data_IF_356157693113
#
_entry.id   IF_356157693113
#
_cell.length_a   1.000
_cell.length_b   1.000
_cell.length_c   1.000
_cell.angle_alpha   90.00
_cell.angle_beta   90.00
_cell.angle_gamma   90.00
#
_symmetry.space_group_name_H-M   'P 1'
#
loop_
_entity.id
_entity.type
_entity.pdbx_description
1 polymer ?
#
# COMPACT_ATOMS: atom_id res chain seq x y z
N UNK A 1 -9.60 -17.76 -12.86
CA UNK A 1 -8.35 -17.96 -12.86
C UNK A 1 -7.55 -16.73 -12.76
N UNK A 2 -7.31 -15.80 -11.57
CA UNK A 2 -6.87 -14.20 -12.34
C UNK A 2 -5.57 -14.70 -12.70
N UNK A 3 -4.93 -13.51 -13.69
CA UNK A 3 -4.03 -13.15 -14.49
C UNK A 3 -2.94 -12.23 -13.74
N UNK A 4 -1.69 -12.81 -13.18
CA UNK A 4 -0.68 -11.64 -12.60
C UNK A 4 -0.15 -11.09 -13.35
N UNK A 5 0.12 -9.50 -13.50
CA UNK A 5 0.95 -8.51 -14.14
C UNK A 5 1.88 -7.85 -13.24
N UNK A 6 3.19 -7.67 -14.05
CA UNK A 6 4.15 -6.62 -12.94
C UNK A 6 4.20 -5.69 -13.93
N UNK A 7 3.82 -4.61 -12.94
CA UNK A 7 3.99 -3.07 -14.01
C UNK A 7 5.24 -2.46 -12.94
N UNK A 8 6.38 -2.04 -13.48
CA UNK A 8 7.35 -1.47 -13.27
C UNK A 8 6.89 0.01 -13.28
N UNK A 9 7.29 0.49 -12.07
CA UNK A 9 6.97 2.22 -11.93
C UNK A 9 8.67 2.98 -12.47
N UNK A 10 8.11 4.19 -12.95
CA UNK A 10 9.27 4.95 -13.39
C UNK A 10 9.26 6.16 -13.06
N UNK A 11 9.60 6.29 -11.21
CA UNK A 11 10.03 7.37 -10.81
C UNK A 11 11.07 7.97 -11.33
N UNK A 12 11.15 9.38 -11.01
CA UNK A 12 11.97 10.27 -11.52
C UNK A 12 12.91 9.88 -9.45
N UNK A 13 13.66 10.87 -9.50
CA UNK A 13 14.26 11.33 -7.94
C UNK A 13 13.55 11.78 -7.16
N UNK A 14 12.67 12.67 -7.02
CA UNK A 14 11.70 13.19 -6.44
C UNK A 14 10.77 12.43 -6.06
N UNK A 15 9.80 11.63 -7.02
CA UNK A 15 9.15 10.98 -6.65
C UNK A 15 9.45 9.35 -6.06
N UNK A 16 10.84 9.64 -5.87
CA UNK A 16 11.12 8.03 -5.52
C UNK A 16 11.97 8.09 -3.98
N UNK A 17 12.24 9.96 -3.68
CA UNK A 17 12.33 10.20 -2.50
C UNK A 17 11.24 10.45 -1.24
N UNK A 18 10.03 11.26 -2.44
CA UNK A 18 8.76 10.94 -2.02
C UNK A 18 7.95 9.69 -1.00
N UNK A 19 8.07 8.61 -1.86
CA UNK A 19 8.05 7.37 -1.84
C UNK A 19 8.49 7.19 -0.93
N UNK A 20 10.25 7.16 -0.19
CA UNK A 20 10.74 6.45 0.61
C UNK A 20 10.47 7.30 1.66
N UNK A 21 10.27 8.40 1.71
CA UNK A 21 9.89 9.19 3.06
C UNK A 21 8.50 8.89 3.62
N UNK A 22 7.51 8.74 2.53
CA UNK A 22 6.12 7.84 2.75
C UNK A 22 5.58 6.39 3.39
N UNK A 23 6.99 5.52 2.75
CA UNK A 23 6.90 4.39 3.21
C UNK A 23 7.60 4.14 4.68
N UNK A 24 8.81 4.92 4.94
CA UNK A 24 9.27 5.40 6.43
C UNK A 24 8.31 5.81 7.58
N UNK A 25 7.33 6.68 7.20
CA UNK A 25 6.17 7.07 8.17
C UNK A 25 5.37 6.10 8.63
N UNK A 26 5.16 5.41 7.23
CA UNK A 26 4.10 3.88 7.53
C UNK A 26 4.60 3.06 8.12
N UNK A 27 6.02 2.80 8.05
CA UNK A 27 6.40 1.87 8.53
C UNK A 27 7.19 1.63 10.49
N UNK A 28 7.09 3.29 10.85
CA UNK A 28 7.54 3.83 11.94
C UNK A 28 5.80 3.40 12.77
N UNK A 29 5.16 4.11 12.28
CA UNK A 29 3.60 3.80 12.48
C UNK A 29 3.21 2.74 13.03
N UNK A 30 3.41 1.78 11.87
CA UNK A 30 3.25 0.28 12.24
C UNK A 30 3.99 -0.36 13.26
N UNK A 31 5.04 0.03 13.56
CA UNK A 31 5.87 -0.51 14.73
C UNK A 31 5.61 0.12 15.78
N UNK A 32 5.17 1.10 15.81
CA UNK A 32 4.74 1.85 17.78
C UNK A 32 3.15 1.08 17.70
N UNK A 33 2.55 1.00 16.83
CA UNK A 33 1.51 0.05 17.08
C UNK A 33 1.19 -1.65 17.52
N UNK A 34 2.31 -2.28 16.69
CA UNK A 34 2.93 -3.58 17.34
C UNK A 34 3.12 -3.25 18.73
N UNK A 35 4.48 -2.47 18.73
CA UNK A 35 4.80 -2.11 20.30
C UNK A 35 3.65 -2.13 21.41
N UNK A 36 2.83 -1.03 21.01
CA UNK A 36 1.67 -1.02 21.75
C UNK A 36 1.02 -2.02 21.94
N UNK A 37 0.28 -2.74 21.15
CA UNK A 37 -0.35 -4.10 21.34
C UNK A 37 0.59 -5.33 21.49
N UNK A 38 1.85 -5.64 21.62
CA UNK A 38 2.18 -6.51 22.26
C UNK A 38 2.16 -6.10 23.59
N UNK A 39 2.70 -5.03 24.29
CA UNK A 39 2.81 -4.74 25.44
C UNK A 39 1.33 -4.35 26.05
N UNK A 40 0.74 -4.49 25.97
CA UNK A 40 -0.81 -4.33 26.37
C UNK A 40 -1.37 -5.70 26.62
N UNK A 41 -1.17 -6.58 25.65
CA UNK A 41 -1.07 -7.93 25.89
C UNK A 41 -2.72 -8.56 25.40
N UNK A 42 -3.66 -7.54 24.69
CA UNK A 42 -5.07 -7.38 24.57
C UNK A 42 -5.81 -6.49 23.43
N UNK A 43 -6.26 -7.19 22.79
CA UNK A 43 -6.82 -6.49 21.72
C UNK A 43 -7.45 -5.29 21.90
N UNK A 44 -6.89 -4.22 21.09
CA UNK A 44 -7.55 -3.05 21.39
C UNK A 44 -8.18 -2.73 19.87
N UNK A 45 -9.21 -1.60 20.10
CA UNK A 45 -9.69 -1.30 18.97
C UNK A 45 -9.21 -0.48 18.49
N UNK A 46 -9.87 -0.27 16.63
CA UNK A 46 -9.12 0.85 15.96
C UNK A 46 -9.47 2.21 16.83
N UNK A 47 -10.39 2.50 17.20
CA UNK A 47 -10.98 4.02 17.55
C UNK A 47 -9.82 4.03 18.92
N UNK A 48 -8.98 3.20 19.86
CA UNK A 48 -7.98 3.19 20.49
C UNK A 48 -6.67 3.74 20.60
N UNK A 49 -6.06 3.79 19.28
CA UNK A 49 -4.88 4.30 18.61
C UNK A 49 -5.44 5.66 18.02
N UNK A 50 -4.35 6.86 18.08
CA UNK A 50 -3.94 7.70 17.53
C UNK A 50 -3.02 7.56 15.93
N UNK A 51 -3.40 8.00 14.83
CA UNK A 51 -2.68 7.45 13.80
C UNK A 51 -1.85 9.04 12.93
N UNK A 52 -0.76 8.63 12.72
CA UNK A 52 -0.22 9.75 11.85
C UNK A 52 -1.31 10.56 10.80
N UNK A 53 -1.16 12.13 10.84
CA UNK A 53 -2.14 12.74 9.91
C UNK A 53 -0.97 12.85 8.56
N UNK A 54 -0.35 12.02 8.05
CA UNK A 54 0.46 11.68 7.14
C UNK A 54 -0.37 10.31 6.28
N UNK A 55 -1.00 9.96 6.84
CA UNK A 55 -1.43 8.36 6.66
C UNK A 55 -2.68 8.89 5.73
N UNK A 56 -3.03 8.20 4.69
CA UNK A 56 -4.30 8.44 4.42
C UNK A 56 -5.57 7.93 5.02
N UNK A 57 -6.89 8.19 5.00
CA UNK A 57 -7.98 7.51 6.15
C UNK A 57 -8.14 6.15 6.26
N UNK A 58 -8.32 5.92 4.93
CA UNK A 58 -8.27 4.26 4.44
C UNK A 58 -7.37 3.28 4.47
N UNK A 59 -5.94 3.96 4.68
CA UNK A 59 -5.03 3.27 4.71
C UNK A 59 -4.47 2.85 6.15
N UNK A 60 -5.36 3.91 7.28
CA UNK A 60 -5.28 3.91 8.83
C UNK A 60 -5.52 2.72 9.12
N UNK A 61 -7.16 1.50 8.33
CA UNK A 61 -7.69 0.34 8.81
C UNK A 61 -6.42 -0.53 8.42
N UNK A 62 -5.97 -0.40 6.69
CA UNK A 62 -5.16 -1.50 7.29
C UNK A 62 -4.32 -1.90 7.75
N UNK A 63 -3.22 -0.34 7.93
CA UNK A 63 -2.06 -0.47 9.00
C UNK A 63 -2.54 -1.34 10.59
N UNK A 64 -3.40 -0.64 10.89
CA UNK A 64 -4.00 -1.22 12.02
C UNK A 64 -4.38 -2.81 12.31
N UNK A 65 -5.11 -3.60 11.15
CA UNK A 65 -5.03 -4.75 10.88
C UNK A 65 -3.60 -5.62 10.47
N UNK A 66 -2.75 -5.29 9.91
CA UNK A 66 -1.03 -5.58 9.80
C UNK A 66 -0.86 -5.41 10.88
N UNK A 67 -1.18 -4.59 11.48
CA UNK A 67 -0.11 -4.24 12.93
C UNK A 67 -0.84 -5.34 14.24
N UNK A 68 -2.31 -5.46 14.18
CA UNK A 68 -2.67 -6.62 14.79
C UNK A 68 -2.51 -8.07 14.63
N UNK A 69 -2.42 -8.41 13.41
CA UNK A 69 -1.92 -9.47 13.20
C UNK A 69 -0.49 -10.02 13.37
N UNK A 70 0.52 -8.89 13.31
CA UNK A 70 2.03 -9.19 13.38
C UNK A 70 2.09 -8.91 15.36
N UNK A 71 1.41 -7.98 15.96
CA UNK A 71 1.45 -8.21 17.33
C UNK A 71 0.77 -9.96 17.82
N UNK A 72 -0.21 -10.22 17.24
CA UNK A 72 -0.99 -11.65 17.43
C UNK A 72 -0.03 -12.30 17.69
N UNK A 73 0.73 -12.77 16.36
CA UNK A 73 1.65 -13.26 15.91
C UNK A 73 2.41 -13.43 17.16
N UNK A 74 3.17 -12.09 17.45
CA UNK A 74 4.50 -12.04 18.20
C UNK A 74 4.03 -12.14 19.74
N UNK A 75 3.12 -12.18 20.35
CA UNK A 75 2.23 -12.67 21.16
C UNK A 75 2.53 -14.28 21.54
N UNK A 76 1.92 -14.74 20.63
CA UNK A 76 1.71 -16.24 20.37
C UNK A 76 3.01 -17.23 20.11
N UNK A 77 4.54 -16.13 20.03
CA UNK A 77 5.86 -16.50 19.59
C UNK A 77 5.78 -17.24 18.53
N UNK A 78 5.33 -16.71 17.35
CA UNK A 78 5.15 -16.89 16.08
C UNK A 78 5.71 -15.75 14.78
N UNK A 79 6.24 -16.00 14.09
CA UNK A 79 6.84 -15.09 12.99
C UNK A 79 5.39 -14.22 12.30
N UNK A 80 5.25 -12.66 12.65
CA UNK A 80 4.47 -11.74 11.94
C UNK A 80 5.47 -11.11 10.56
N UNK A 81 5.04 -10.79 9.24
CA UNK A 81 5.73 -10.70 8.46
C UNK A 81 4.43 -9.75 8.34
N UNK A 82 5.42 -8.78 7.50
CA UNK A 82 4.63 -7.46 6.69
C UNK A 82 5.17 -7.20 5.49
N UNK A 83 4.02 -7.74 4.87
CA UNK A 83 4.33 -7.31 3.49
C UNK A 83 3.91 -6.21 2.53
N UNK A 84 4.60 -5.25 1.82
CA UNK A 84 4.88 -4.14 1.76
C UNK A 84 3.27 -3.44 0.70
N UNK A 85 3.17 -4.95 0.07
CA UNK A 85 1.79 -5.06 -0.81
C UNK A 85 0.57 -4.22 0.07
N UNK A 86 0.39 -3.80 1.43
CA UNK A 86 -0.77 -3.29 2.22
C UNK A 86 -0.32 -2.05 2.72
N UNK A 87 0.69 -0.93 2.04
CA UNK A 87 1.01 0.28 2.71
C UNK A 87 -0.71 1.26 2.08
N UNK A 88 -0.89 0.99 0.83
CA UNK A 88 -2.19 1.43 0.00
C UNK A 88 -3.05 0.65 -0.09
N UNK A 89 -4.09 1.20 0.53
CA UNK A 89 -5.60 0.58 0.71
C UNK A 89 -6.34 0.71 -0.68
N UNK A 90 -7.47 -0.11 -1.14
CA UNK A 90 -7.58 0.35 -2.76
C UNK A 90 -8.12 1.17 -2.90
N UNK A 91 -8.76 1.81 -2.47
CA UNK A 91 -8.89 3.46 -1.88
C UNK A 91 -8.35 4.33 -1.84
N UNK A 92 -6.78 4.68 -1.50
CA UNK A 92 -5.88 5.55 -1.45
C UNK A 92 -4.92 5.20 -2.54
N UNK A 93 -5.07 4.57 -3.85
CA UNK A 93 -4.99 4.77 -5.26
C UNK A 93 -5.91 4.77 -6.57
N UNK A 94 -5.48 4.98 -7.20
CA UNK A 94 -6.14 4.92 -8.61
C UNK A 94 -4.96 4.41 -9.49
N UNK A 95 -4.94 4.40 -11.07
CA UNK A 95 -4.41 3.94 -12.04
C UNK A 95 -5.61 4.83 -13.17
N UNK A 96 -5.28 5.80 -13.70
CA UNK A 96 -5.28 6.67 -15.14
C UNK A 96 -4.94 6.74 -16.09
N UNK A 97 -5.11 6.24 -17.31
CA UNK A 97 -4.21 6.13 -18.70
C UNK A 97 -3.13 5.41 -17.89
N UNK A 98 -1.76 5.84 -17.66
CA UNK A 98 -0.57 5.22 -17.55
C UNK A 98 0.22 5.66 -15.96
N UNK A 99 -0.62 6.92 -15.43
CA UNK A 99 -0.29 7.14 -14.40
C UNK A 99 -0.80 5.88 -13.34
N UNK A 100 -0.22 6.30 -12.42
CA UNK A 100 -0.59 5.37 -10.33
C UNK A 100 -0.45 6.67 -10.29
N UNK A 101 -1.59 6.83 -9.18
CA UNK A 101 -2.08 7.86 -8.17
C UNK A 101 -2.22 7.24 -6.63
N UNK A 102 -1.39 7.55 -5.64
CA UNK A 102 -1.38 7.43 -4.31
C UNK A 102 -1.66 8.39 -3.96
N UNK A 103 -2.89 8.15 -2.75
CA UNK A 103 -3.05 9.48 -1.77
C UNK A 103 -2.44 9.14 -0.87
N UNK A 104 -2.03 10.29 -0.33
CA UNK A 104 -1.60 10.35 0.95
C UNK A 104 -2.76 10.93 2.42
N UNK A 105 -2.09 11.31 3.64
CA UNK A 105 -2.70 11.96 4.66
C UNK A 105 -2.62 13.62 4.51
N UNK A 106 -3.39 14.51 5.10
CA UNK A 106 -3.29 15.66 4.92
C UNK A 106 -1.58 16.61 6.26
N UNK A 107 -1.74 15.50 7.02
CA UNK A 107 0.10 15.64 7.21
C UNK A 107 1.04 15.41 6.39
N UNK A 108 1.26 14.95 5.37
CA UNK A 108 2.11 15.05 4.20
C UNK A 108 2.09 15.76 3.18
N UNK A 109 3.87 15.76 2.99
CA UNK A 109 3.73 17.45 2.12
C UNK A 109 3.07 17.18 0.93
N UNK A 110 2.54 16.27 0.08
CA UNK A 110 1.68 16.11 -0.90
C UNK A 110 0.90 15.49 -0.67
N UNK A 111 -0.77 15.61 -1.20
CA UNK A 111 -1.87 14.94 -1.11
C UNK A 111 -1.91 13.93 -2.09
N UNK A 112 -1.12 13.22 -2.76
CA UNK A 112 -0.87 12.65 -4.04
C UNK A 112 0.04 12.48 -4.65
N UNK A 113 0.71 11.56 -4.41
CA UNK A 113 2.09 10.95 -5.55
C UNK A 113 1.60 10.57 -6.25
N UNK A 114 2.14 11.06 -7.85
CA UNK A 114 1.79 10.19 -8.91
C UNK A 114 3.20 10.14 -9.92
N UNK A 115 2.89 8.29 -10.49
CA UNK A 115 4.03 7.96 -10.70
C UNK A 115 3.34 7.40 -11.82
N UNK A 116 4.64 7.61 -13.42
CA UNK A 116 4.42 6.72 -14.56
C UNK A 116 4.88 5.76 -14.54
N UNK A 117 3.78 4.67 -14.71
CA UNK A 117 3.74 3.46 -15.14
C UNK A 117 4.44 2.71 -16.46
N UNK A 118 5.18 1.46 -16.33
CA UNK A 118 5.91 1.90 -17.61
C UNK A 118 5.26 0.31 -18.21
N UNK A 119 4.02 0.83 -18.64
CA UNK A 119 2.92 0.06 -19.23
C UNK A 119 3.19 -0.43 -20.87
N UNK A 120 3.46 -1.27 -21.08
CA UNK A 120 3.09 -1.95 -22.64
C UNK A 120 1.74 -2.46 -23.31
N UNK A 121 2.19 -2.51 -24.52
CA UNK A 121 0.65 -2.42 -25.03
C UNK A 121 -0.11 -3.57 -25.28
N UNK A 122 0.90 -4.30 -24.66
CA UNK A 122 0.23 -5.84 -24.25
C UNK A 122 -0.87 -5.46 -23.27
N UNK A 123 -0.03 -5.15 -21.77
CA UNK A 123 -0.89 -5.20 -20.54
C UNK A 123 -2.10 -4.21 -20.42
N UNK A 124 -2.07 -2.73 -21.48
CA UNK A 124 -3.11 -1.71 -21.35
C UNK A 124 -3.90 -2.27 -22.51
N UNK A 125 -4.07 -3.49 -23.45
CA UNK A 125 -5.39 -4.41 -24.11
C UNK A 125 -5.40 -5.07 -23.13
N UNK A 126 -4.82 -5.35 -21.78
CA UNK A 126 -5.34 -6.52 -21.15
C UNK A 126 -6.65 -6.28 -20.19
N UNK A 127 -5.65 -4.47 -19.58
CA UNK A 127 -6.70 -3.70 -18.73
C UNK A 127 -8.09 -3.27 -19.10
N UNK A 128 -8.03 -2.63 -20.66
CA UNK A 128 -8.99 -2.42 -20.94
C UNK A 128 -10.06 -3.51 -21.66
N UNK A 129 -9.67 -5.19 -21.53
CA UNK A 129 -10.27 -6.26 -22.37
C UNK A 129 -11.48 -6.85 -20.82
N UNK A 130 -11.62 -5.86 -19.57
CA UNK A 130 -12.66 -6.54 -18.70
C UNK A 130 -12.30 -8.12 -17.37
N UNK A 131 -10.77 -8.21 -17.63
CA UNK A 131 -10.01 -9.10 -17.25
C UNK A 131 -9.87 -9.39 -15.93
N UNK A 132 -9.74 -9.89 -14.91
CA UNK A 132 -9.63 -10.06 -13.77
C UNK A 132 -8.22 -10.21 -13.57
N UNK A 133 -7.54 -8.88 -13.30
CA UNK A 133 -5.93 -8.98 -13.20
C UNK A 133 -5.54 -8.59 -11.70
N UNK A 134 -4.53 -8.97 -10.88
CA UNK A 134 -3.42 -9.09 -10.08
C UNK A 134 -2.82 -8.00 -10.64
N UNK A 135 -2.52 -6.81 -10.48
CA UNK A 135 -1.44 -6.08 -10.74
C UNK A 135 -0.32 -5.98 -9.46
N UNK A 136 0.80 -6.21 -9.88
CA UNK A 136 1.92 -6.29 -8.73
C UNK A 136 3.04 -4.96 -9.30
N UNK A 137 2.82 -4.03 -8.43
CA UNK A 137 3.60 -2.45 -8.42
C UNK A 137 5.06 -2.83 -8.70
N UNK A 138 6.17 -2.80 -9.29
CA UNK A 138 7.14 -3.08 -9.06
C UNK A 138 8.36 -1.96 -8.92
N UNK A 139 9.19 -1.45 -8.20
CA UNK A 139 10.03 -0.68 -8.47
C UNK A 139 11.48 -1.73 -8.33
N UNK A 140 12.79 -0.64 -9.17
CA UNK A 140 13.95 -1.73 -9.33
C UNK A 140 14.83 -2.20 -8.06
N UNK A 141 14.53 -1.09 -6.99
CA UNK A 141 14.83 -1.92 -5.59
C UNK A 141 14.07 -3.03 -4.86
N UNK A 142 13.69 -3.86 -5.76
CA UNK A 142 12.45 -4.44 -4.88
C UNK A 142 11.32 -4.16 -4.00
N UNK A 143 10.83 -2.85 -4.24
CA UNK A 143 9.78 -2.00 -3.61
C UNK A 143 8.48 -2.30 -3.74
N UNK A 144 8.07 -3.31 -3.45
CA UNK A 144 6.66 -4.08 -4.00
C UNK A 144 5.60 -3.17 -3.04
N UNK A 145 4.52 -2.24 -3.79
CA UNK A 145 3.78 -1.28 -3.10
C UNK A 145 1.97 -1.91 -3.08
N UNK A 146 1.80 -2.50 -3.72
CA UNK A 146 0.39 -3.12 -3.71
C UNK A 146 0.00 -4.17 -4.79
N UNK A 147 -0.68 -4.82 -4.48
CA UNK A 147 -1.46 -6.62 -4.84
C UNK A 147 -2.45 -5.60 -5.29
N UNK A 148 -2.91 -5.38 -6.66
CA UNK A 148 -4.46 -4.48 -7.26
C UNK A 148 -5.03 -5.96 -7.55
N UNK A 149 -6.40 -5.93 -7.57
CA UNK A 149 -7.45 -6.99 -8.19
C UNK A 149 -8.14 -5.74 -8.94
N UNK A 150 -7.75 -5.67 -10.33
CA UNK A 150 -8.32 -4.64 -11.31
C UNK A 150 -9.34 -5.70 -11.71
N UNK A 151 -11.11 -5.35 -11.99
CA UNK A 151 -11.81 -5.21 -12.68
C UNK A 151 -11.88 -3.77 -13.52
N UNK A 152 -12.09 -4.24 -14.92
CA UNK A 152 -12.11 -2.98 -16.08
C UNK A 152 -13.68 -3.09 -15.80
N UNK A 153 -14.06 -2.07 -15.54
CA UNK A 153 -15.77 -1.58 -16.16
C UNK A 153 -15.09 -1.46 -17.50
N UNK A 154 -16.56 -1.88 -18.39
CA UNK A 154 -16.90 -1.35 -19.69
C UNK A 154 -17.64 -0.36 -20.02
N UNK A 155 -16.35 0.23 -20.73
CA UNK A 155 -17.32 1.82 -20.75
C UNK A 155 -18.17 1.73 -21.81
#
# INVERSE_FOLDING_TARGET
>A
MYYTVQIKLRTDEEQHEILQQYEYIYLSELQRLITKMVNLKKKQRFSSFQYSPCIEKSCRWMLYTVATKIATAKIENRTGTYNKSGTWSTNAFKIIHNDLFLSCGEGFPCKEIIIPLAMNSKIERRLNKGKKMRLDLVHDENLWYCNILMQAEDQ
#
